data_IF_049073206640
#
_entry.id   IF_049073206640
#
_cell.length_a   1.000
_cell.length_b   1.000
_cell.length_c   1.000
_cell.angle_alpha   90.00
_cell.angle_beta   90.00
_cell.angle_gamma   90.00
#
_symmetry.space_group_name_H-M   'P 1'
#
loop_
_entity.id
_entity.type
_entity.pdbx_description
1 polymer ?
#
# COMPACT_ATOMS: atom_id res chain seq x y z
N UNK A 1 -13.01 -11.22 -19.68
CA UNK A 1 -13.94 -10.10 -19.26
C UNK A 1 -13.03 -8.52 -19.00
N UNK A 2 -13.35 -7.46 -20.10
CA UNK A 2 -12.44 -6.36 -19.68
C UNK A 2 -13.26 -5.64 -18.24
N UNK A 3 -12.19 -5.19 -17.03
CA UNK A 3 -11.88 -4.66 -16.20
C UNK A 3 -12.24 -3.15 -15.88
N UNK A 4 -13.44 -2.32 -14.70
CA UNK A 4 -13.04 -0.67 -15.17
C UNK A 4 -11.85 -0.44 -13.30
N UNK A 5 -11.01 -0.10 -13.55
CA UNK A 5 -9.84 0.74 -12.69
C UNK A 5 -9.80 1.44 -12.15
N UNK A 6 -10.31 2.03 -11.00
CA UNK A 6 -10.40 3.27 -10.33
C UNK A 6 -9.00 3.34 -9.47
N UNK A 7 -7.88 4.16 -10.48
CA UNK A 7 -6.75 4.70 -9.70
C UNK A 7 -5.96 5.86 -9.07
N UNK A 8 -6.07 6.01 -8.07
CA UNK A 8 -5.69 7.43 -7.07
C UNK A 8 -4.33 7.70 -7.36
N UNK A 9 -3.61 9.22 -7.79
CA UNK A 9 -2.30 9.32 -7.34
C UNK A 9 -1.58 8.58 -8.60
N UNK A 10 -2.21 8.23 -9.57
CA UNK A 10 -1.18 7.90 -11.13
C UNK A 10 0.18 8.76 -11.37
N UNK A 11 0.37 10.07 -10.82
CA UNK A 11 1.55 11.02 -11.74
C UNK A 11 2.72 10.54 -12.09
N UNK A 12 3.06 9.35 -10.65
CA UNK A 12 4.22 9.42 -10.74
C UNK A 12 4.36 7.86 -9.64
N UNK A 13 5.67 6.97 -9.59
CA UNK A 13 5.76 5.96 -8.76
C UNK A 13 4.92 4.31 -9.14
N UNK A 14 4.47 3.81 -7.95
CA UNK A 14 3.83 2.77 -7.86
C UNK A 14 2.62 2.92 -8.78
N UNK A 15 1.85 4.26 -8.73
CA UNK A 15 0.55 4.61 -9.55
C UNK A 15 0.59 4.76 -11.19
N UNK A 16 1.70 4.95 -10.89
CA UNK A 16 2.17 5.41 -13.12
C UNK A 16 1.91 3.74 -13.48
N UNK A 17 2.53 3.26 -12.77
CA UNK A 17 3.27 1.86 -13.13
C UNK A 17 2.41 0.62 -13.09
N UNK A 18 1.40 0.92 -12.34
CA UNK A 18 0.27 0.27 -12.11
C UNK A 18 -1.07 0.43 -13.70
N UNK A 19 -0.76 1.61 -13.47
CA UNK A 19 -2.20 1.97 -14.66
C UNK A 19 -1.13 1.53 -16.03
N UNK A 20 -0.10 1.98 -15.90
CA UNK A 20 1.06 1.69 -17.59
C UNK A 20 0.53 0.06 -17.85
N UNK A 21 0.50 -0.91 -16.53
CA UNK A 21 0.04 -1.96 -17.03
C UNK A 21 -1.15 -2.94 -17.07
N UNK A 22 -1.50 -1.97 -16.14
CA UNK A 22 -3.37 -2.58 -16.39
C UNK A 22 -3.84 -2.26 -18.42
N UNK A 23 -2.88 -1.27 -18.52
CA UNK A 23 -3.48 -0.40 -19.90
C UNK A 23 -2.86 -2.23 -21.08
N UNK A 24 -1.66 -2.03 -20.26
CA UNK A 24 -1.00 -3.35 -21.39
C UNK A 24 -2.10 -4.25 -21.20
N UNK A 25 -2.44 -4.65 -20.38
CA UNK A 25 -3.46 -5.63 -19.99
C UNK A 25 -4.75 -5.49 -21.05
N UNK A 26 -5.19 -4.97 -21.57
CA UNK A 26 -6.57 -4.14 -22.51
C UNK A 26 -7.64 -4.21 -21.37
N UNK A 27 -7.38 -3.92 -19.96
CA UNK A 27 -8.59 -3.26 -18.93
C UNK A 27 -8.52 -1.70 -19.35
N UNK A 28 -9.90 -1.15 -18.93
CA UNK A 28 -10.21 0.31 -18.51
C UNK A 28 -9.29 0.78 -17.11
N UNK A 29 -9.04 2.32 -17.56
CA UNK A 29 -8.88 2.83 -16.40
C UNK A 29 -9.01 4.07 -16.33
N UNK A 30 -9.57 4.82 -15.11
CA UNK A 30 -10.20 6.06 -14.56
C UNK A 30 -8.69 6.58 -13.39
N UNK A 31 -8.07 7.44 -13.81
CA UNK A 31 -6.96 7.78 -12.85
C UNK A 31 -6.67 9.81 -12.48
N UNK A 32 -6.67 9.65 -11.13
CA UNK A 32 -6.34 10.89 -10.69
C UNK A 32 -4.99 11.44 -10.32
N UNK A 33 -4.64 12.62 -10.81
CA UNK A 33 -3.49 13.07 -10.37
C UNK A 33 -4.12 14.62 -9.79
N UNK A 34 -3.31 15.56 -8.51
CA UNK A 34 -3.23 16.58 -8.32
C UNK A 34 -2.97 17.73 -9.24
N UNK A 35 -2.30 17.50 -10.29
CA UNK A 35 -2.01 18.86 -11.30
C UNK A 35 -2.50 17.96 -12.61
N UNK A 36 -2.66 18.44 -13.45
CA UNK A 36 -3.82 17.37 -14.78
C UNK A 36 -2.88 17.72 -16.29
N UNK A 37 -2.51 19.06 -16.01
CA UNK A 37 -1.43 19.50 -17.47
C UNK A 37 -0.40 19.10 -18.08
N UNK A 38 0.88 19.05 -17.24
CA UNK A 38 2.10 17.71 -17.57
C UNK A 38 1.41 16.41 -17.59
N UNK A 39 1.17 15.78 -16.83
CA UNK A 39 0.77 14.55 -16.63
C UNK A 39 0.00 13.69 -17.87
N UNK A 40 -0.83 13.74 -18.30
CA UNK A 40 -1.75 13.28 -19.31
C UNK A 40 -1.40 13.31 -20.67
N UNK A 41 -0.92 14.11 -21.03
CA UNK A 41 0.29 14.64 -22.66
C UNK A 41 1.01 13.22 -23.06
N UNK A 42 1.21 12.45 -21.50
CA UNK A 42 2.12 11.23 -21.93
C UNK A 42 1.36 9.81 -22.34
N UNK A 43 -0.09 9.81 -22.40
CA UNK A 43 -1.07 8.89 -22.59
C UNK A 43 -2.11 9.40 -23.27
N UNK A 44 -1.70 9.81 -24.16
CA UNK A 44 -3.09 10.23 -25.23
C UNK A 44 -4.21 9.03 -25.35
N UNK A 45 -4.62 8.08 -24.64
CA UNK A 45 -5.60 7.40 -24.39
C UNK A 45 -6.63 7.64 -23.33
N UNK A 46 -6.92 8.77 -22.88
CA UNK A 46 -7.06 9.46 -21.40
C UNK A 46 -8.47 9.79 -21.72
N UNK A 47 -9.28 10.37 -22.42
CA UNK A 47 -10.26 10.82 -22.68
C UNK A 47 -11.85 10.27 -22.77
N UNK A 48 -12.35 9.78 -21.97
CA UNK A 48 -14.27 9.76 -21.75
C UNK A 48 -14.34 9.69 -20.10
N UNK A 49 -15.36 10.64 -19.95
CA UNK A 49 -16.16 10.64 -19.12
C UNK A 49 -16.76 8.80 -18.88
N UNK A 50 -16.74 8.69 -17.99
CA UNK A 50 -17.46 7.15 -17.58
C UNK A 50 -18.19 7.00 -16.70
N UNK A 51 -19.71 6.81 -17.08
CA UNK A 51 -20.81 6.04 -16.05
C UNK A 51 -20.65 4.86 -15.33
N UNK A 52 -20.06 4.45 -14.32
CA UNK A 52 -19.81 3.71 -13.39
C UNK A 52 -21.26 2.68 -12.98
N UNK A 53 -21.30 1.63 -14.07
CA UNK A 53 -22.42 0.18 -13.10
C UNK A 53 -20.65 -0.37 -12.93
N UNK A 54 -20.60 -1.17 -11.56
CA UNK A 54 -19.43 -1.93 -11.27
C UNK A 54 -20.22 -2.98 -10.68
N UNK A 55 -20.28 -4.38 -11.39
CA UNK A 55 -20.50 -5.38 -10.96
C UNK A 55 -18.71 -6.03 -10.43
N UNK A 56 -18.79 -6.91 -9.46
CA UNK A 56 -17.73 -7.65 -9.18
C UNK A 56 -16.44 -6.40 -8.59
N UNK A 57 -17.28 -6.11 -7.26
CA UNK A 57 -16.00 -4.80 -6.58
C UNK A 57 -15.13 -5.59 -5.49
N UNK A 58 -13.58 -4.78 -6.12
CA UNK A 58 -12.48 -5.23 -5.53
C UNK A 58 -11.92 -3.67 -4.78
N UNK A 59 -12.06 -3.23 -3.74
CA UNK A 59 -11.26 -2.59 -3.35
C UNK A 59 -9.93 -2.32 -2.79
N UNK A 60 -8.56 -2.09 -3.78
CA UNK A 60 -7.21 -2.41 -2.87
C UNK A 60 -6.94 -1.20 -3.06
N UNK A 61 -6.18 -1.50 -1.56
CA UNK A 61 -5.63 0.27 -0.83
C UNK A 61 -4.37 -0.09 -0.60
N UNK A 62 -3.69 0.86 -1.23
CA UNK A 62 -2.02 0.58 -0.38
C UNK A 62 -1.75 1.22 0.54
N UNK A 63 -0.72 0.85 1.24
CA UNK A 63 -0.50 1.32 3.10
C UNK A 63 0.87 1.01 3.20
N UNK A 64 2.14 1.84 2.96
CA UNK A 64 3.09 1.16 2.87
C UNK A 64 3.07 0.35 4.46
N UNK A 65 3.96 -0.53 4.51
CA UNK A 65 4.30 -1.48 5.25
C UNK A 65 5.60 -1.24 6.20
N UNK A 66 5.31 0.04 7.33
CA UNK A 66 6.13 0.71 7.93
C UNK A 66 5.46 0.48 9.39
N UNK A 67 5.92 -0.77 9.99
CA UNK A 67 5.38 -0.69 11.21
C UNK A 67 5.16 0.35 12.28
N UNK A 68 6.20 1.09 11.74
CA UNK A 68 7.06 2.39 12.97
C UNK A 68 6.21 3.55 12.73
N UNK A 69 5.26 3.52 11.77
CA UNK A 69 4.03 4.70 11.11
C UNK A 69 2.82 4.29 11.73
N UNK A 70 2.41 5.55 12.66
CA UNK A 70 0.82 5.52 13.02
C UNK A 70 -0.12 5.38 11.88
N UNK A 71 -0.16 6.40 10.88
CA UNK A 71 -0.31 6.03 9.74
C UNK A 71 -1.08 4.78 9.28
N UNK A 72 0.06 3.96 8.40
CA UNK A 72 -0.08 2.86 8.51
C UNK A 72 -1.11 1.59 9.37
N UNK A 73 -1.19 2.33 10.63
CA UNK A 73 -1.67 1.62 11.74
C UNK A 73 -3.17 1.68 11.50
N UNK A 74 -3.39 3.25 11.53
CA UNK A 74 -4.65 3.51 11.40
C UNK A 74 -5.69 2.73 9.99
N UNK A 75 -4.79 2.96 9.08
CA UNK A 75 -5.44 2.89 7.46
C UNK A 75 -5.56 1.53 7.96
N UNK A 76 -4.67 0.43 8.22
CA UNK A 76 -5.15 -0.93 8.69
C UNK A 76 -5.88 -1.02 9.23
N UNK A 77 -6.34 -0.67 10.48
CA UNK A 77 -7.22 -0.60 11.66
C UNK A 77 -8.86 -0.14 10.70
N UNK A 78 -8.99 1.33 10.43
CA UNK A 78 -9.84 1.71 9.85
C UNK A 78 -10.49 0.30 8.25
N UNK A 79 -9.52 0.00 7.71
CA UNK A 79 -10.04 -0.55 6.58
C UNK A 79 -10.54 -2.11 6.81
N UNK A 80 -10.32 -2.41 7.88
CA UNK A 80 -10.54 -3.64 8.87
C UNK A 80 -12.12 -3.28 9.21
N UNK A 81 -12.71 -2.69 9.45
CA UNK A 81 -13.83 -1.78 10.12
C UNK A 81 -14.45 -1.85 8.58
N UNK A 82 -14.46 -1.21 7.29
CA UNK A 82 -15.03 -0.76 6.29
C UNK A 82 -15.34 -1.79 5.65
N UNK A 83 -14.35 -3.27 5.52
CA UNK A 83 -14.15 -4.32 4.87
C UNK A 83 -15.72 -5.49 5.15
N UNK A 84 -15.72 -5.26 6.79
CA UNK A 84 -17.24 -6.04 7.07
C UNK A 84 -18.38 -5.14 7.01
N UNK A 85 -18.31 -3.77 6.60
CA UNK A 85 -19.67 -2.97 6.62
C UNK A 85 -20.02 -2.89 4.85
N UNK A 86 -18.50 -3.64 4.10
CA UNK A 86 -19.34 -2.95 2.56
C UNK A 86 -19.36 -4.78 1.60
N UNK A 87 -18.94 -5.64 2.59
CA UNK A 87 -19.27 -6.99 2.56
C UNK A 87 -20.49 -7.38 1.80
N UNK A 88 -21.60 -7.13 2.49
CA UNK A 88 -23.01 -7.14 2.07
C UNK A 88 -23.21 -6.89 0.39
N UNK A 89 -22.72 -5.75 -0.25
CA UNK A 89 -22.45 -4.91 -1.17
C UNK A 89 -21.89 -5.98 -2.01
N UNK A 90 -21.04 -7.31 -1.65
CA UNK A 90 -19.89 -7.75 -2.82
C UNK A 90 -18.70 -7.24 -2.62
N UNK A 91 -18.60 -5.94 -2.04
CA UNK A 91 -17.42 -5.41 -2.21
C UNK A 91 -16.19 -5.94 -1.45
N UNK A 92 -15.29 -6.38 -1.75
CA UNK A 92 -14.06 -7.02 -1.17
C UNK A 92 -12.63 -5.64 -1.24
N UNK A 93 -12.13 -5.78 -0.02
CA UNK A 93 -11.04 -5.06 0.34
C UNK A 93 -10.00 -5.78 0.61
N UNK A 94 -8.65 -5.08 0.22
CA UNK A 94 -7.81 -5.65 0.45
C UNK A 94 -6.31 -4.39 0.96
N UNK A 95 -5.86 -4.34 1.70
CA UNK A 95 -4.70 -3.65 2.38
C UNK A 95 -3.45 -4.12 1.82
N UNK A 96 -3.32 -3.50 0.58
CA UNK A 96 -1.69 -3.98 -0.04
C UNK A 96 -0.60 -3.39 0.80
N UNK A 97 0.15 -4.30 1.65
CA UNK A 97 1.07 -3.31 2.45
C UNK A 97 2.15 -3.81 2.10
N UNK A 98 3.04 -3.01 0.30
CA UNK A 98 4.40 -2.99 0.38
C UNK A 98 5.42 -2.68 1.34
N UNK A 99 6.75 -3.54 1.90
CA UNK A 99 7.85 -2.99 2.68
C UNK A 99 8.18 -2.43 1.21
N UNK A 100 9.72 -1.89 1.60
CA UNK A 100 10.36 -0.59 1.03
C UNK A 100 10.28 -1.05 -0.73
N UNK A 101 9.79 -0.12 -1.42
CA UNK A 101 10.22 0.17 -3.07
C UNK A 101 10.80 0.87 -3.26
N UNK A 102 11.36 0.34 -4.27
CA UNK A 102 12.60 1.24 -5.41
C UNK A 102 11.90 2.45 -6.22
N UNK A 103 11.72 3.21 -4.97
CA UNK A 103 11.01 4.72 -5.40
C UNK A 103 11.93 5.68 -5.05
N UNK A 104 12.00 6.71 -5.45
CA UNK A 104 12.65 8.51 -5.23
C UNK A 104 12.04 9.17 -4.14
N UNK A 105 11.07 8.07 -3.25
CA UNK A 105 10.36 8.74 -2.14
C UNK A 105 11.16 9.41 -1.03
N UNK A 106 11.84 8.50 -0.63
CA UNK A 106 12.67 8.55 0.70
C UNK A 106 13.89 9.41 0.22
N UNK A 107 14.70 9.61 -0.86
CA UNK A 107 15.28 10.72 -1.11
C UNK A 107 14.64 12.07 -0.69
N UNK A 108 13.57 11.82 -1.70
CA UNK A 108 12.39 13.19 -1.63
C UNK A 108 12.01 13.57 -0.33
N UNK A 109 11.83 12.66 0.60
CA UNK A 109 11.50 12.66 1.94
C UNK A 109 12.19 13.35 3.28
N UNK A 110 13.29 12.24 2.82
CA UNK A 110 14.47 12.68 4.17
C UNK A 110 15.59 13.86 3.60
N UNK A 111 15.62 14.58 2.33
CA UNK A 111 15.98 15.89 1.84
C UNK A 111 17.33 16.65 2.68
N UNK A 112 17.01 18.04 2.55
CA UNK A 112 17.69 18.80 3.74
C UNK A 112 17.80 18.38 5.20
N UNK A 113 17.04 17.64 5.97
CA UNK A 113 16.45 17.54 7.19
C UNK A 113 17.60 17.34 8.00
N UNK A 114 17.48 18.73 9.10
CA UNK A 114 18.55 18.92 10.23
C UNK A 114 18.29 18.20 11.17
N UNK A 115 18.70 16.94 11.61
CA UNK A 115 18.71 15.89 13.00
C UNK A 115 19.36 17.16 14.21
N UNK A 116 18.81 17.24 15.34
CA UNK A 116 19.26 17.97 16.12
C UNK A 116 19.91 17.03 16.54
N UNK A 117 21.44 17.14 17.37
CA UNK A 117 22.09 16.61 18.67
C UNK A 117 21.73 15.50 19.24
N UNK A 118 20.25 15.82 19.54
CA UNK A 118 19.69 14.52 20.82
C UNK A 118 18.98 13.54 20.45
N UNK A 119 18.81 13.73 18.97
CA UNK A 119 18.07 12.49 18.23
C UNK A 119 19.22 11.96 17.35
N UNK A 120 20.53 12.47 17.00
CA UNK A 120 21.62 11.71 16.03
C UNK A 120 21.36 10.62 16.53
N UNK A 121 21.68 9.73 17.61
CA UNK A 121 21.72 8.20 17.74
C UNK A 121 20.89 7.31 17.14
N UNK A 122 19.22 8.05 16.78
CA UNK A 122 18.21 7.32 16.64
C UNK A 122 17.69 7.73 14.81
N UNK A 123 18.18 9.60 14.65
CA UNK A 123 17.13 9.44 13.56
C UNK A 123 18.36 9.42 12.50
N UNK A 124 19.42 9.84 13.04
CA UNK A 124 20.14 10.08 11.66
C UNK A 124 20.67 8.75 10.88
N UNK A 125 20.79 7.51 11.89
CA UNK A 125 20.56 5.95 11.56
C UNK A 125 19.98 5.61 10.34
N UNK A 126 18.61 6.25 11.06
CA UNK A 126 17.20 5.75 10.12
C UNK A 126 17.48 6.74 8.88
N UNK A 127 17.78 7.64 8.66
CA UNK A 127 18.04 9.01 7.83
C UNK A 127 19.28 8.22 6.99
N UNK A 128 19.93 7.87 7.31
CA UNK A 128 21.70 6.81 6.29
C UNK A 128 20.84 5.96 5.91
N UNK A 129 20.05 4.92 6.25
CA UNK A 129 19.66 4.46 5.63
C UNK A 129 18.57 4.27 4.67
N UNK A 130 17.76 5.58 4.88
CA UNK A 130 16.79 5.59 3.57
C UNK A 130 17.46 5.88 2.37
N UNK A 131 18.23 7.14 2.94
CA UNK A 131 18.87 7.77 1.71
C UNK A 131 19.83 7.30 1.13
N UNK A 132 20.58 5.67 1.66
CA UNK A 132 21.68 4.44 0.75
C UNK A 132 20.47 4.26 -0.44
N UNK A 133 20.62 4.80 -1.74
CA UNK A 133 20.68 3.55 -2.52
C UNK A 133 20.51 2.46 -2.40
N UNK A 134 19.65 1.82 -1.91
CA UNK A 134 19.43 0.18 -1.38
C UNK A 134 19.44 -1.10 -2.21
N UNK A 135 19.87 -1.73 -2.69
CA UNK A 135 19.63 -2.91 -3.67
C UNK A 135 18.67 -3.77 -3.09
N UNK A 136 18.34 -3.51 -2.16
CA UNK A 136 17.53 -4.73 -1.72
C UNK A 136 16.14 -4.27 -2.05
N UNK A 137 15.70 -2.72 -2.30
CA UNK A 137 14.16 -2.90 -2.65
C UNK A 137 13.36 -3.61 -3.50
N UNK A 138 12.08 -3.21 -3.30
CA UNK A 138 11.02 -4.19 -3.97
C UNK A 138 11.06 -3.61 -5.38
N UNK A 139 10.88 -4.29 -6.23
CA UNK A 139 10.92 -3.46 -7.93
C UNK A 139 8.86 -2.78 -7.99
N UNK A 140 9.07 -1.50 -8.11
CA UNK A 140 7.64 -1.23 -8.56
C UNK A 140 6.76 -2.15 -9.33
N UNK A 141 7.69 -2.79 -9.98
CA UNK A 141 6.51 -3.28 -11.02
C UNK A 141 6.18 -4.76 -10.72
N UNK A 142 6.93 -5.29 -9.48
CA UNK A 142 6.43 -6.38 -9.11
C UNK A 142 5.70 -6.25 -8.06
N UNK A 143 5.17 -5.12 -7.41
CA UNK A 143 4.07 -4.68 -6.80
C UNK A 143 3.02 -4.24 -7.44
N UNK A 144 3.02 -4.03 -8.76
CA UNK A 144 1.90 -3.60 -9.38
C UNK A 144 1.31 -5.09 -10.05
N UNK A 145 2.15 -5.95 -10.31
CA UNK A 145 1.46 -7.36 -10.66
C UNK A 145 0.84 -7.62 -9.66
N UNK A 146 1.56 -7.83 -8.81
CA UNK A 146 0.56 -8.38 -7.26
C UNK A 146 -0.50 -7.49 -7.22
N UNK A 147 -1.24 -6.20 -7.17
CA UNK A 147 -1.87 -5.68 -7.18
C UNK A 147 -3.24 -6.47 -8.18
N UNK A 148 -2.44 -6.30 -9.78
CA UNK A 148 -3.25 -7.08 -10.55
C UNK A 148 -3.99 -8.50 -10.70
N UNK A 149 -2.59 -9.30 -9.98
CA UNK A 149 -2.78 -10.91 -9.41
C UNK A 149 -4.17 -10.71 -8.06
N UNK A 150 -4.21 -9.91 -7.34
CA UNK A 150 -5.26 -9.57 -6.33
C UNK A 150 -6.49 -9.46 -6.58
N UNK A 151 -6.63 -8.61 -7.68
CA UNK A 151 -7.78 -8.10 -8.22
C UNK A 151 -8.67 -9.17 -8.96
N UNK A 152 -7.55 -10.82 -9.21
CA UNK A 152 -8.28 -11.49 -9.93
C UNK A 152 -8.88 -12.89 -9.22
N UNK A 153 -8.33 -13.08 -7.84
CA UNK A 153 -8.24 -13.48 -6.67
C UNK A 153 -9.71 -13.22 -6.38
N UNK A 154 -10.59 -14.60 -6.16
CA UNK A 154 -12.47 -14.74 -5.58
C UNK A 154 -12.09 -14.21 -4.85
N UNK A 155 -11.26 -15.02 -3.68
CA UNK A 155 -11.57 -14.25 -2.22
C UNK A 155 -10.21 -13.96 -1.59
N UNK A 156 -9.57 -12.55 -2.04
CA UNK A 156 -8.94 -11.55 -1.49
C UNK A 156 -8.37 -11.83 -0.44
N UNK A 157 -7.18 -11.45 0.17
CA UNK A 157 -6.80 -11.33 1.58
C UNK A 157 -7.40 -9.98 2.03
N UNK A 158 -7.78 -10.06 3.34
CA UNK A 158 -8.16 -8.47 3.91
C UNK A 158 -6.57 -7.37 4.12
N UNK A 159 -5.75 -8.52 4.13
CA UNK A 159 -4.26 -7.84 4.16
C UNK A 159 -3.37 -8.54 3.85
N UNK A 160 -2.49 -7.75 3.23
CA UNK A 160 -1.42 -8.88 2.39
C UNK A 160 -0.14 -8.05 2.64
N UNK A 161 1.25 -8.80 2.87
CA UNK A 161 2.19 -8.04 2.95
C UNK A 161 2.96 -8.54 1.58
N UNK A 162 3.99 -7.48 1.31
CA UNK A 162 4.52 -7.30 -0.65
C UNK A 162 5.87 -7.10 -0.09
N UNK A 163 7.05 -7.93 -0.14
CA UNK A 163 7.89 -7.54 -0.52
C UNK A 163 8.94 -9.25 0.13
N UNK A 164 10.35 -9.21 -0.27
CA UNK A 164 11.20 -10.27 0.23
C UNK A 164 11.37 -10.30 1.63
N UNK A 165 11.49 -9.18 2.29
CA UNK A 165 11.79 -9.36 3.61
C UNK A 165 10.53 -9.46 4.74
N UNK A 166 9.90 -8.73 4.00
CA UNK A 166 8.47 -8.18 4.77
C UNK A 166 7.71 -8.98 5.76
N UNK A 167 7.71 -10.67 4.86
CA UNK A 167 6.63 -11.68 5.52
C UNK A 167 7.92 -12.02 7.05
N UNK A 168 8.80 -11.99 7.43
CA UNK A 168 9.32 -12.74 8.20
C UNK A 168 9.47 -11.89 9.34
N UNK A 169 9.36 -10.31 9.05
CA UNK A 169 8.80 -9.26 9.88
C UNK A 169 7.76 -9.24 10.35
N UNK A 170 6.66 -9.29 9.64
CA UNK A 170 5.26 -9.33 10.25
C UNK A 170 4.87 -10.38 11.05
N UNK A 171 5.58 -11.58 10.51
CA UNK A 171 5.25 -12.74 11.47
C UNK A 171 6.16 -12.29 12.92
N UNK A 172 7.21 -11.79 13.41
CA UNK A 172 7.39 -11.34 14.52
C UNK A 172 6.38 -10.30 14.96
N UNK A 173 6.21 -9.80 14.59
CA UNK A 173 5.47 -8.48 15.30
C UNK A 173 3.97 -9.42 15.98
N UNK A 174 3.06 -9.85 14.73
CA UNK A 174 2.10 -10.93 14.80
C UNK A 174 2.47 -11.75 16.28
N UNK A 175 3.09 -12.26 16.25
CA UNK A 175 3.78 -13.37 17.24
C UNK A 175 3.77 -12.39 18.74
N UNK A 176 4.77 -11.51 18.32
CA UNK A 176 4.95 -10.46 19.61
C UNK A 176 3.73 -10.00 20.50
N UNK A 177 2.51 -9.34 19.49
CA UNK A 177 1.55 -8.78 20.23
C UNK A 177 0.43 -10.53 20.72
N UNK A 178 0.54 -11.18 19.65
CA UNK A 178 -0.48 -12.83 20.50
C UNK A 178 0.57 -12.98 21.95
N UNK A 179 1.74 -13.04 21.80
CA UNK A 179 2.20 -13.45 23.09
C UNK A 179 2.11 -12.76 24.26
N UNK A 180 2.28 -11.35 23.85
CA UNK A 180 1.70 -10.45 24.61
C UNK A 180 0.33 -10.56 25.21
N UNK A 181 -0.88 -10.73 24.39
CA UNK A 181 -2.44 -11.20 24.91
C UNK A 181 -2.32 -12.20 25.59
N UNK A 182 -1.26 -13.21 25.55
CA UNK A 182 -1.65 -14.59 26.33
C UNK A 182 -0.96 -14.36 27.50
N UNK A 183 0.34 -13.47 27.38
CA UNK A 183 0.91 -13.25 28.73
C UNK A 183 -0.11 -12.72 29.70
N UNK A 184 -0.87 -11.45 29.70
CA UNK A 184 -1.57 -10.54 30.30
C UNK A 184 -3.05 -11.37 30.17
N UNK A 185 -3.38 -12.89 29.98
CA UNK A 185 -4.68 -13.09 29.51
C UNK A 185 -5.68 -13.19 31.02
N UNK A 186 -5.07 -13.46 32.12
CA UNK A 186 -5.84 -13.51 33.16
C UNK A 186 -6.82 -11.68 33.65
N UNK A 187 -5.70 -10.82 33.55
CA UNK A 187 -5.94 -9.58 33.53
C UNK A 187 -6.93 -9.23 32.31
N UNK A 188 -6.81 -9.29 31.18
CA UNK A 188 -7.88 -9.34 30.29
C UNK A 188 -9.25 -10.05 30.55
N UNK A 189 -9.27 -11.19 31.18
CA UNK A 189 -10.29 -12.16 31.71
C UNK A 189 -10.86 -11.36 33.14
N UNK A 190 -10.22 -10.17 33.68
CA UNK A 190 -10.78 -9.59 34.45
C UNK A 190 -10.75 -10.54 35.91
N UNK A 191 -9.81 -11.86 35.71
CA UNK A 191 -9.34 -12.91 36.79
C UNK A 191 -8.60 -12.56 38.35
N UNK A 192 -8.57 -11.08 38.18
CA UNK A 192 -7.14 -10.24 38.79
C UNK A 192 -8.21 -11.18 39.94
#
# INVERSE_FOLDING_TARGET
MTRVWFVTGFSRGLGRVLVEKVLESGDIVVATARKSTSTFSALPMLQRPLCLSCANRHLVILSQYLQWEAESWAVGGFLTVVSKEVAPFGIRVTVAEPTGINTNMGATATGNSKVSESYEQTVSQMIQLISKEYSGWTEVSEIARAIIHLSNVENPPLRIVLGKDALQEAEMVAKALADSDKKWANVSKLEC
#
